data_IF_663368459375
#
_entry.id   IF_663368459375
#
_cell.length_a   1.000
_cell.length_b   1.000
_cell.length_c   1.000
_cell.angle_alpha   90.00
_cell.angle_beta   90.00
_cell.angle_gamma   90.00
#
_symmetry.space_group_name_H-M   'P 1'
#
loop_
_entity.id
_entity.type
_entity.pdbx_description
1 polymer ?
#
# COMPACT_ATOMS: atom_id res chain seq x y z
N UNK A 1 -0.69 14.64 17.90
CA UNK A 1 0.26 14.32 16.87
C UNK A 1 1.43 14.74 16.47
N UNK A 2 2.28 13.89 15.94
CA UNK A 2 3.83 14.56 15.86
C UNK A 2 3.36 15.18 13.95
N UNK A 3 4.75 16.50 13.70
CA UNK A 3 4.25 16.93 12.13
C UNK A 3 4.72 15.63 11.82
N UNK A 4 5.54 14.74 11.37
CA UNK A 4 5.72 13.88 10.37
C UNK A 4 4.29 13.08 10.02
N UNK A 5 3.88 12.38 11.38
CA UNK A 5 2.19 11.82 11.04
C UNK A 5 0.90 12.95 10.53
N UNK A 6 1.01 14.11 10.17
CA UNK A 6 0.44 15.09 9.98
C UNK A 6 0.84 15.19 8.57
N UNK A 7 1.72 14.95 8.21
CA UNK A 7 2.47 15.27 6.83
C UNK A 7 2.10 13.94 5.80
N UNK A 8 1.98 12.85 6.75
CA UNK A 8 1.75 11.76 6.20
C UNK A 8 0.41 11.40 5.95
N UNK A 9 -0.35 11.92 6.94
CA UNK A 9 -2.14 11.57 7.20
C UNK A 9 -3.01 12.94 5.85
N UNK A 10 -2.31 14.47 5.75
CA UNK A 10 -2.09 15.33 4.39
C UNK A 10 -2.01 14.37 3.38
N UNK A 11 -1.14 13.71 2.98
CA UNK A 11 -0.31 13.40 1.88
C UNK A 11 -0.97 11.86 1.57
N UNK A 12 -1.51 11.05 2.17
CA UNK A 12 -2.78 10.27 2.10
C UNK A 12 -4.22 10.70 1.01
N UNK A 13 -4.45 11.37 2.09
CA UNK A 13 -5.58 12.13 1.33
C UNK A 13 -5.50 12.85 0.11
N UNK A 14 -4.36 13.70 -0.10
CA UNK A 14 -3.78 14.26 -1.67
C UNK A 14 -3.96 13.24 -2.44
N UNK A 15 -2.97 11.90 -2.45
CA UNK A 15 -2.87 10.81 -3.44
C UNK A 15 -4.13 10.18 -3.92
N UNK A 16 -4.99 10.08 -2.37
CA UNK A 16 -6.45 9.39 -3.16
C UNK A 16 -7.15 10.07 -3.92
N UNK A 17 -6.88 11.43 -2.96
CA UNK A 17 -8.28 12.57 -3.89
C UNK A 17 -8.11 12.76 -5.50
N UNK A 18 -6.23 13.08 -5.91
CA UNK A 18 -6.16 12.93 -7.16
C UNK A 18 -6.19 11.89 -8.39
N UNK A 19 -5.56 10.74 -7.90
CA UNK A 19 -5.52 9.46 -7.80
C UNK A 19 -7.30 9.14 -8.68
N UNK A 20 -8.07 9.41 -7.81
CA UNK A 20 -9.64 9.45 -7.64
C UNK A 20 -10.14 9.81 -8.43
N UNK A 21 -9.97 11.12 -8.90
CA UNK A 21 -10.16 12.36 -9.66
C UNK A 21 -9.66 12.12 -11.02
N UNK A 22 -8.72 11.16 -11.18
CA UNK A 22 -8.79 10.53 -12.49
C UNK A 22 -9.16 9.39 -12.90
N UNK A 23 -9.94 8.51 -12.06
CA UNK A 23 -10.44 7.67 -12.67
C UNK A 23 -8.99 6.23 -11.94
N UNK A 24 -8.56 6.23 -11.15
CA UNK A 24 -7.73 5.39 -10.74
C UNK A 24 -7.49 5.37 -9.18
N UNK A 25 -8.20 3.89 -9.01
CA UNK A 25 -8.25 3.06 -7.54
C UNK A 25 -6.25 2.50 -7.11
N UNK A 26 -6.50 3.00 -5.51
CA UNK A 26 -5.34 2.66 -4.72
C UNK A 26 -5.44 2.53 -3.60
N UNK A 27 -4.80 1.54 -3.18
CA UNK A 27 -5.10 0.98 -1.56
C UNK A 27 -4.13 0.80 -0.76
N UNK A 28 -4.33 1.57 0.24
CA UNK A 28 -2.54 1.85 1.03
C UNK A 28 -2.45 0.28 1.58
N UNK A 29 -1.12 0.22 2.19
CA UNK A 29 -0.87 -0.98 2.42
C UNK A 29 0.58 -0.65 3.96
N UNK A 30 0.95 -2.20 3.91
CA UNK A 30 2.09 -1.76 4.39
C UNK A 30 2.06 -0.94 6.45
N UNK A 31 2.26 -0.18 6.69
CA UNK A 31 1.96 0.41 8.23
C UNK A 31 0.97 0.73 8.55
N UNK A 32 0.22 1.96 7.11
CA UNK A 32 -0.59 3.27 7.51
C UNK A 32 -2.05 1.93 6.88
N UNK A 33 -1.89 0.93 5.68
CA UNK A 33 -2.70 0.07 5.84
C UNK A 33 -3.03 -1.18 6.62
N UNK A 34 -2.28 -1.01 7.81
CA UNK A 34 -3.01 -1.92 9.04
C UNK A 34 -3.44 -1.04 9.84
N UNK A 35 -3.06 0.13 10.00
CA UNK A 35 -3.70 1.12 11.02
C UNK A 35 -4.80 1.62 10.28
N UNK A 36 -4.75 2.10 9.22
CA UNK A 36 -6.35 1.66 8.54
C UNK A 36 -7.78 1.12 8.96
N UNK A 37 -6.76 -0.51 8.97
CA UNK A 37 -8.26 -1.62 9.54
C UNK A 37 -8.03 -1.91 10.73
N UNK A 38 -7.17 -1.50 11.74
CA UNK A 38 -7.57 -1.36 13.18
C UNK A 38 -8.29 -0.52 13.23
N UNK A 39 -8.36 0.98 12.42
CA UNK A 39 -9.25 2.23 12.63
C UNK A 39 -8.55 3.06 13.92
N UNK A 40 -7.31 3.14 14.08
CA UNK A 40 -6.30 4.24 14.67
C UNK A 40 -4.77 3.91 14.13
N UNK A 41 -4.27 4.91 14.98
CA UNK A 41 -2.53 5.00 14.62
C UNK A 41 -2.00 4.37 15.53
N UNK A 42 -0.85 3.09 15.37
CA UNK A 42 -0.43 2.79 16.08
C UNK A 42 0.80 2.77 16.77
N UNK A 43 1.57 3.37 15.64
CA UNK A 43 3.32 3.84 15.67
C UNK A 43 3.79 4.74 14.80
N UNK A 44 4.72 5.67 14.56
CA UNK A 44 5.53 6.34 13.65
C UNK A 44 5.38 5.24 12.28
N UNK A 45 5.18 5.53 11.20
CA UNK A 45 5.74 4.84 10.21
C UNK A 45 6.81 6.15 9.65
N UNK A 46 7.62 5.13 8.53
CA UNK A 46 8.99 5.62 7.90
C UNK A 46 8.19 6.51 6.87
N UNK A 47 7.17 5.89 5.90
CA UNK A 47 6.55 6.45 4.43
C UNK A 47 5.43 5.71 4.18
N UNK A 48 4.50 6.07 3.23
CA UNK A 48 3.42 5.91 2.77
C UNK A 48 3.69 4.89 1.07
N UNK A 49 2.95 3.90 1.39
CA UNK A 49 2.79 2.55 0.51
C UNK A 49 1.65 2.15 -0.18
N UNK A 50 1.32 2.38 -1.52
CA UNK A 50 -0.06 2.35 -1.88
C UNK A 50 0.14 1.38 -2.91
N UNK A 51 -0.86 0.38 -3.41
CA UNK A 51 -1.01 -0.19 -4.46
C UNK A 51 -1.93 -0.42 -5.52
N UNK A 52 -1.68 0.03 -6.77
CA UNK A 52 -2.72 -0.05 -7.58
C UNK A 52 -2.21 -0.90 -8.87
N UNK A 53 -3.52 -0.87 -9.74
CA UNK A 53 -3.31 -1.91 -11.04
C UNK A 53 -2.10 -1.45 -11.97
N UNK A 54 -1.28 -2.20 -12.48
CA UNK A 54 -0.04 -1.77 -13.49
C UNK A 54 -0.97 -1.52 -14.38
N UNK A 55 -1.53 -0.92 -15.26
CA UNK A 55 -2.53 -0.74 -16.43
C UNK A 55 -2.76 0.65 -16.42
N UNK A 56 -2.90 1.29 -15.17
CA UNK A 56 -2.66 2.55 -14.32
C UNK A 56 -1.59 3.15 -14.47
N UNK A 57 -0.23 2.15 -14.14
CA UNK A 57 0.75 3.08 -13.62
C UNK A 57 1.11 3.96 -14.42
N UNK A 58 1.48 4.28 -15.44
CA UNK A 58 1.19 5.50 -15.99
C UNK A 58 0.91 7.16 -15.90
N UNK A 59 -0.56 6.28 -16.08
CA UNK A 59 -1.82 7.25 -15.46
C UNK A 59 -1.22 8.18 -14.03
N UNK A 60 -1.61 7.12 -13.53
CA UNK A 60 -1.21 7.64 -11.74
C UNK A 60 0.20 8.21 -11.97
N UNK A 61 0.81 8.04 -11.92
CA UNK A 61 2.53 8.94 -12.46
C UNK A 61 2.40 10.05 -12.74
N UNK A 62 1.07 10.26 -14.00
CA UNK A 62 0.87 11.34 -14.56
C UNK A 62 0.19 12.92 -13.48
N UNK A 63 -0.82 12.05 -12.90
CA UNK A 63 -1.47 12.83 -12.35
C UNK A 63 -1.02 13.19 -10.87
N UNK A 64 -0.53 12.44 -10.39
CA UNK A 64 0.68 13.20 -9.48
C UNK A 64 1.58 13.97 -9.90
N UNK A 65 2.35 13.64 -10.54
CA UNK A 65 3.39 14.61 -10.68
C UNK A 65 2.59 16.20 -10.89
N UNK A 66 1.59 15.71 -12.16
CA UNK A 66 0.63 17.78 -12.40
C UNK A 66 0.19 18.30 -11.08
N UNK A 67 0.10 17.26 -10.00
CA UNK A 67 -0.17 17.52 -8.77
C UNK A 67 0.40 18.29 -7.96
N UNK A 68 2.13 17.82 -8.10
CA UNK A 68 3.42 18.52 -7.58
C UNK A 68 3.90 17.42 -6.61
N UNK A 69 3.84 16.44 -6.69
CA UNK A 69 4.72 15.23 -6.48
C UNK A 69 6.18 15.00 -7.56
N UNK A 70 7.32 14.72 -7.20
CA UNK A 70 8.36 14.58 -7.45
C UNK A 70 8.69 13.15 -7.78
N UNK A 71 8.37 12.64 -9.17
CA UNK A 71 8.90 11.06 -9.22
C UNK A 71 10.21 11.04 -9.13
N UNK A 72 10.34 9.89 -8.18
CA UNK A 72 12.07 9.02 -8.51
C UNK A 72 12.43 8.15 -9.21
N UNK A 73 13.40 7.96 -10.39
CA UNK A 73 14.31 6.90 -10.59
C UNK A 73 14.86 5.68 -9.60
N UNK A 74 14.19 5.61 -8.91
CA UNK A 74 15.05 4.52 -7.77
C UNK A 74 14.49 3.22 -7.95
N UNK A 75 14.09 2.94 -8.51
CA UNK A 75 13.03 1.55 -8.42
C UNK A 75 12.63 1.03 -9.52
N UNK A 76 12.63 -0.11 -10.17
CA UNK A 76 12.19 -0.68 -12.00
C UNK A 76 10.84 -0.08 -12.13
N UNK A 77 10.40 0.73 -13.12
CA UNK A 77 9.24 1.43 -13.48
C UNK A 77 7.98 0.16 -13.58
N UNK A 78 8.26 -1.25 -13.90
CA UNK A 78 7.60 -2.22 -14.06
C UNK A 78 7.30 -2.63 -12.55
N UNK A 79 8.07 -2.47 -11.07
CA UNK A 79 7.41 -3.00 -9.75
C UNK A 79 6.90 -1.90 -9.09
N UNK A 80 7.46 -0.85 -9.04
CA UNK A 80 6.83 0.46 -8.27
C UNK A 80 7.66 2.12 -8.94
N UNK A 81 7.01 2.70 -8.59
CA UNK A 81 7.29 4.51 -8.55
C UNK A 81 7.72 4.56 -7.14
N UNK A 82 8.52 5.47 -6.96
CA UNK A 82 8.91 6.48 -5.46
C UNK A 82 8.64 7.72 -5.73
N UNK A 83 7.85 8.33 -5.38
CA UNK A 83 7.51 9.85 -4.88
C UNK A 83 7.80 10.14 -3.92
N UNK A 84 8.70 11.96 -3.66
CA UNK A 84 8.32 12.66 -2.60
C UNK A 84 7.23 13.63 -3.33
N UNK A 85 6.16 14.34 -1.66
CA UNK A 85 5.29 15.60 -1.78
C UNK A 85 5.70 16.75 -0.70
N UNK A 86 5.78 17.28 -0.75
CA UNK A 86 6.49 18.63 0.21
C UNK A 86 6.98 17.83 1.55
N UNK A 87 8.62 17.27 0.85
CA UNK A 87 9.36 16.56 1.63
C UNK A 87 8.83 15.08 1.90
N UNK A 88 7.56 14.64 1.91
CA UNK A 88 7.02 13.46 2.52
C UNK A 88 7.39 12.42 1.53
N UNK A 89 7.83 10.79 1.61
CA UNK A 89 8.22 10.01 0.73
C UNK A 89 7.22 8.91 0.70
N UNK A 90 6.68 8.87 -0.53
CA UNK A 90 6.21 7.75 -0.66
C UNK A 90 5.89 6.71 -1.98
N UNK A 91 5.41 5.48 -2.37
CA UNK A 91 5.42 4.81 -3.26
C UNK A 91 4.15 4.37 -3.62
N UNK A 92 4.06 3.67 -4.99
CA UNK A 92 3.23 3.39 -5.51
C UNK A 92 3.72 1.99 -6.08
N UNK A 93 2.96 0.40 -5.77
CA UNK A 93 3.79 -0.53 -5.86
C UNK A 93 2.56 -1.35 -6.98
N UNK A 94 2.80 -2.18 -7.98
CA UNK A 94 1.71 -2.51 -8.92
C UNK A 94 1.36 -4.00 -8.72
N UNK A 95 -0.08 -4.20 -9.21
CA UNK A 95 -0.75 -5.38 -9.53
C UNK A 95 -1.18 -6.04 -10.73
N UNK A 96 -1.29 -6.70 -10.65
CA UNK A 96 -2.73 -7.27 -11.98
C UNK A 96 -3.33 -8.47 -11.44
N UNK A 97 -4.92 -8.30 -11.95
CA UNK A 97 -6.08 -8.96 -11.51
C UNK A 97 -5.64 -10.26 -12.49
N UNK A 98 -5.96 -11.63 -11.93
CA UNK A 98 -6.07 -13.11 -12.54
C UNK A 98 -6.73 -13.33 -13.10
N UNK A 99 -7.28 -14.27 -13.67
CA UNK A 99 -8.90 -14.86 -14.16
C UNK A 99 -9.39 -15.55 -12.94
N UNK A 100 -8.84 -16.26 -11.98
CA UNK A 100 -8.96 -16.56 -10.73
C UNK A 100 -9.47 -15.71 -9.64
N UNK A 101 -9.66 -14.61 -9.76
CA UNK A 101 -10.04 -13.14 -9.08
C UNK A 101 -8.86 -12.96 -7.86
N UNK A 102 -7.89 -13.61 -7.94
CA UNK A 102 -6.72 -13.27 -7.23
C UNK A 102 -5.58 -12.33 -8.08
N UNK A 103 -4.43 -11.68 -7.15
CA UNK A 103 -4.02 -10.93 -7.59
C UNK A 103 -2.50 -11.12 -7.67
N UNK A 104 -1.83 -10.49 -8.64
CA UNK A 104 -0.08 -10.86 -8.27
C UNK A 104 0.47 -9.81 -8.78
N UNK A 105 2.11 -9.41 -8.52
CA UNK A 105 2.80 -8.52 -9.11
C UNK A 105 3.64 -9.60 -10.09
N UNK A 106 3.16 -9.48 -11.04
CA UNK A 106 3.97 -10.71 -12.20
C UNK A 106 5.15 -10.25 -12.76
N UNK A 107 5.63 -8.45 -12.46
CA UNK A 107 7.11 -8.39 -13.06
C UNK A 107 8.18 -8.47 -11.44
N UNK A 108 9.24 -8.32 -12.46
CA UNK A 108 10.55 -7.87 -11.98
C UNK A 108 10.78 -8.53 -10.09
N UNK A 109 11.61 -8.56 -9.69
CA UNK A 109 12.20 -9.51 -8.39
C UNK A 109 10.82 -9.61 -7.51
N UNK A 110 9.92 -9.59 -7.67
CA UNK A 110 8.54 -9.68 -6.92
C UNK A 110 7.53 -10.43 -7.71
N UNK A 111 7.64 -11.07 -8.62
CA UNK A 111 6.84 -12.04 -9.41
C UNK A 111 6.42 -12.82 -9.18
N UNK A 112 6.72 -13.57 -8.01
CA UNK A 112 5.86 -14.83 -7.36
C UNK A 112 5.16 -13.77 -6.10
N UNK A 113 5.09 -12.83 -6.17
CA UNK A 113 3.90 -11.99 -4.63
C UNK A 113 2.19 -12.57 -5.40
N UNK A 114 1.36 -13.12 -4.75
CA UNK A 114 0.17 -13.54 -4.76
C UNK A 114 -0.51 -13.53 -3.77
N UNK A 115 -1.59 -12.42 -4.06
CA UNK A 115 -2.74 -12.51 -2.99
C UNK A 115 -4.26 -13.33 -3.42
N UNK A 116 -4.70 -13.05 -2.12
CA UNK A 116 -6.19 -13.80 -2.89
C UNK A 116 -7.22 -13.05 -2.63
N UNK A 117 -8.30 -13.52 -3.52
CA UNK A 117 -9.49 -12.66 -4.28
C UNK A 117 -9.88 -11.62 -3.07
N UNK A 118 -10.31 -11.12 -3.13
CA UNK A 118 -10.76 -9.39 -2.33
C UNK A 118 -9.49 -8.64 -1.48
N UNK A 119 -8.23 -9.30 -1.80
CA UNK A 119 -7.35 -7.90 -1.31
C UNK A 119 -7.02 -6.99 -1.70
N UNK A 120 -7.59 -6.34 -2.69
CA UNK A 120 -8.06 -4.98 -3.32
C UNK A 120 -9.38 -4.72 -3.70
N UNK A 121 -10.47 -5.17 -2.50
CA UNK A 121 -11.58 -4.59 -2.34
C UNK A 121 -12.24 -3.01 -2.10
N UNK A 122 -13.64 -3.07 -2.32
CA UNK A 122 -14.43 -1.69 -1.79
C UNK A 122 -14.40 -1.28 -0.43
N UNK A 123 -13.88 -2.31 0.58
CA UNK A 123 -14.38 -2.04 1.89
C UNK A 123 -13.37 -0.77 2.08
N UNK A 124 -13.79 0.00 2.86
CA UNK A 124 -12.30 1.18 3.37
C UNK A 124 -12.48 0.89 4.74
N UNK A 125 -10.56 0.84 4.90
CA UNK A 125 -10.60 1.35 6.38
C UNK A 125 -10.54 2.59 6.57
N UNK A 126 -9.99 2.93 8.20
CA UNK A 126 -10.62 4.36 8.48
C UNK A 126 -9.17 4.95 9.01
N UNK A 127 -8.88 6.27 8.67
CA UNK A 127 -7.45 6.87 9.39
C UNK A 127 -8.10 7.98 10.01
N UNK A 128 -7.89 8.52 11.41
CA UNK A 128 -8.01 9.77 11.94
C UNK A 128 -10.16 10.15 11.35
N UNK A 129 -10.83 9.23 11.63
CA UNK A 129 -12.10 9.36 11.34
C UNK A 129 -12.56 9.25 10.07
N UNK A 130 -12.05 9.34 9.36
CA UNK A 130 -11.92 9.39 7.61
C UNK A 130 -11.78 8.00 6.68
N UNK A 131 -12.35 7.77 6.04
CA UNK A 131 -12.39 6.59 5.54
C UNK A 131 -11.75 6.81 4.42
N UNK A 132 -10.74 5.30 4.33
CA UNK A 132 -9.74 5.44 3.26
C UNK A 132 -9.55 3.97 2.72
N UNK A 133 -9.11 3.73 1.23
CA UNK A 133 -9.05 2.67 0.73
C UNK A 133 -8.14 1.98 1.61
N UNK A 134 -8.06 0.60 1.49
CA UNK A 134 -6.95 -0.07 2.42
C UNK A 134 -6.80 -1.54 1.80
N UNK A 135 -5.66 -2.50 1.28
CA UNK A 135 -5.27 -3.90 1.20
C UNK A 135 -6.68 -4.54 2.25
N UNK A 136 -6.75 -5.51 2.04
CA UNK A 136 -7.62 -6.28 2.89
C UNK A 136 -6.97 -7.59 4.18
N UNK A 137 -7.01 -7.38 5.50
CA UNK A 137 -6.82 -7.73 6.07
C UNK A 137 -6.28 -9.28 5.77
N UNK A 138 -6.78 -9.96 4.48
CA UNK A 138 -5.70 -11.18 4.43
C UNK A 138 -5.39 -10.70 3.14
N UNK A 139 -5.56 -9.88 2.16
CA UNK A 139 -4.42 -9.49 1.12
C UNK A 139 -2.68 -9.29 2.11
N UNK A 140 -3.02 -8.60 3.53
CA UNK A 140 -2.21 -8.10 3.90
C UNK A 140 -1.02 -9.10 4.69
N UNK A 141 -2.10 -9.86 5.22
CA UNK A 141 -1.71 -10.99 6.13
C UNK A 141 -1.00 -12.06 4.93
N UNK A 142 -1.47 -12.22 3.57
CA UNK A 142 -0.80 -12.85 2.73
C UNK A 142 0.38 -12.51 2.06
N UNK A 143 0.37 -11.12 2.45
CA UNK A 143 1.83 -10.03 1.82
C UNK A 143 3.07 -10.42 2.98
N UNK A 144 2.40 -10.40 4.00
CA UNK A 144 3.72 -10.43 5.06
C UNK A 144 4.25 -11.77 5.22
N UNK A 145 3.39 -12.71 5.16
CA UNK A 145 3.85 -14.09 5.50
C UNK A 145 4.64 -14.72 4.34
N UNK A 146 4.54 -14.18 3.06
CA UNK A 146 5.57 -14.56 2.07
C UNK A 146 6.98 -13.74 1.92
N UNK A 147 7.00 -12.83 3.01
CA UNK A 147 7.81 -11.47 2.78
C UNK A 147 9.21 -12.43 2.75
N UNK A 148 9.75 -13.15 4.08
CA UNK A 148 10.72 -13.89 3.89
C UNK A 148 11.44 -14.90 2.87
N UNK A 149 10.05 -15.49 2.05
CA UNK A 149 10.69 -16.25 0.70
C UNK A 149 11.30 -15.13 -0.27
N UNK A 150 10.23 -14.10 -0.57
CA UNK A 150 10.83 -13.10 -1.57
C UNK A 150 12.09 -12.27 -0.98
N UNK A 151 12.13 -12.50 0.13
CA UNK A 151 13.36 -11.47 0.32
C UNK A 151 14.67 -12.47 0.77
N UNK A 152 15.08 -13.34 -0.24
CA UNK A 152 15.70 -14.79 -0.36
C UNK A 152 16.04 -15.19 1.32
N UNK A 153 15.48 -15.41 1.74
CA UNK A 153 14.74 -16.05 2.94
C UNK A 153 15.57 -14.86 4.73
N UNK A 154 15.70 -14.31 4.03
CA UNK A 154 15.97 -13.32 5.05
C UNK A 154 14.98 -12.95 6.27
N UNK A 155 15.13 -13.26 7.53
CA UNK A 155 13.97 -13.31 8.68
C UNK A 155 12.81 -11.97 8.56
N UNK A 156 11.79 -11.96 8.90
CA UNK A 156 11.04 -10.97 9.33
C UNK A 156 11.98 -9.81 10.26
N UNK A 157 11.41 -8.65 10.37
CA UNK A 157 11.31 -7.72 11.11
C UNK A 157 10.72 -7.96 12.09
N UNK A 158 10.75 -7.20 13.35
CA UNK A 158 10.12 -7.74 14.67
C UNK A 158 8.49 -6.65 14.23
N UNK A 159 8.85 -5.75 13.88
CA UNK A 159 7.80 -4.85 13.03
C UNK A 159 6.63 -6.03 12.38
N UNK A 160 7.17 -6.54 11.09
CA UNK A 160 6.59 -7.51 10.40
C UNK A 160 5.76 -8.76 11.59
N UNK A 161 6.83 -8.98 12.51
CA UNK A 161 6.21 -10.17 13.30
C UNK A 161 4.86 -9.83 14.36
N UNK A 162 4.73 -8.48 14.80
CA UNK A 162 3.76 -7.69 15.24
C UNK A 162 2.64 -7.49 14.66
N UNK A 163 2.97 -7.15 13.11
CA UNK A 163 1.99 -6.72 12.57
C UNK A 163 1.31 -8.07 11.91
N UNK A 164 1.73 -9.07 11.72
CA UNK A 164 1.59 -10.33 11.17
C UNK A 164 0.34 -11.11 12.51
N UNK A 165 0.47 -10.99 14.06
CA UNK A 165 0.38 -11.05 15.08
C UNK A 165 -1.14 -10.36 14.89
N UNK A 166 -1.15 -8.92 14.80
CA UNK A 166 -2.61 -8.17 14.99
C UNK A 166 -3.31 -8.45 13.27
N UNK A 167 -2.38 -8.59 13.03
CA UNK A 167 -3.18 -9.17 11.31
C UNK A 167 -3.94 -10.43 11.75
N UNK A 168 -4.11 -11.53 12.70
CA UNK A 168 -4.08 -12.87 12.19
C UNK A 168 -5.44 -12.58 13.25
N UNK A 169 -5.32 -11.50 14.58
CA UNK A 169 -6.31 -11.63 15.75
C UNK A 169 -7.21 -10.91 14.63
N UNK A 170 -7.14 -9.89 13.94
CA UNK A 170 -8.42 -9.31 12.81
C UNK A 170 -8.96 -10.25 12.21
N UNK A 171 -8.00 -11.11 11.59
CA UNK A 171 -8.69 -11.72 10.52
C UNK A 171 -9.70 -13.17 11.27
N UNK A 172 -9.36 -12.89 12.69
CA UNK A 172 -10.00 -14.27 13.29
C UNK A 172 -11.23 -13.45 13.79
N UNK A 173 -11.49 -12.09 13.91
CA UNK A 173 -12.75 -11.27 14.08
C UNK A 173 -13.99 -11.57 13.14
N UNK A 174 -13.20 -11.45 12.20
CA UNK A 174 -14.00 -11.38 10.48
C UNK A 174 -15.13 -12.30 10.70
#
# INVERSE_FOLDING_TARGET
MDERTEGQLRLIREVISVTQAAGVSVWLFGGWGLDARIGRITREHGDVEFWLEFMHAERSKAVLVEAGATALATQPPAEACEFTWDHVPFSTAYFDRRPDGSFSQPRGRWSDWLFPPGSFGDEPGTLDGTPVPAMSVSGMLAMKEQFPRLRNGRPWRQKDINDIEILRELAAAL
#
